data_IF_773521172957
#
_entry.id   IF_773521172957
#
_cell.length_a   1.000
_cell.length_b   1.000
_cell.length_c   1.000
_cell.angle_alpha   90.00
_cell.angle_beta   90.00
_cell.angle_gamma   90.00
#
_symmetry.space_group_name_H-M   'P 1'
#
loop_
_entity.id
_entity.type
_entity.pdbx_description
1 polymer ?
#
# COMPACT_ATOMS: atom_id res chain seq x y z
N UNK A 1 -7.54 20.56 10.79
CA UNK A 1 -8.70 20.14 11.17
C UNK A 1 -8.78 19.69 9.59
N UNK A 2 -8.83 18.26 9.04
CA UNK A 2 -9.53 17.91 7.90
C UNK A 2 -11.14 18.18 7.92
N UNK A 3 -11.56 18.56 6.90
CA UNK A 3 -13.25 19.18 6.64
C UNK A 3 -14.14 17.86 6.81
N UNK A 4 -15.33 18.48 7.59
CA UNK A 4 -15.66 17.11 8.35
C UNK A 4 -16.32 16.48 6.99
N UNK A 5 -16.80 17.38 5.66
CA UNK A 5 -17.67 16.75 4.51
C UNK A 5 -16.59 15.59 3.97
N UNK A 6 -15.25 15.84 3.91
CA UNK A 6 -14.24 15.09 2.78
C UNK A 6 -14.02 13.64 3.26
N UNK A 7 -14.70 13.42 2.09
CA UNK A 7 -14.81 11.94 1.56
C UNK A 7 -13.58 10.89 1.10
N UNK A 8 -13.37 9.79 1.39
CA UNK A 8 -12.53 8.82 0.77
C UNK A 8 -12.80 8.72 -0.73
N UNK A 9 -11.31 9.13 -1.37
CA UNK A 9 -11.26 8.68 -2.08
C UNK A 9 -10.04 7.84 -2.65
N UNK A 10 -10.59 6.46 -3.34
CA UNK A 10 -9.25 5.39 -3.32
C UNK A 10 -9.22 5.98 -5.27
N UNK A 11 -8.24 6.35 -5.59
CA UNK A 11 -7.58 6.14 -6.94
C UNK A 11 -6.77 4.97 -7.45
N UNK A 12 -7.28 4.54 -8.48
CA UNK A 12 -7.15 3.29 -9.45
C UNK A 12 -5.48 3.55 -9.35
N UNK A 13 -4.74 2.50 -9.06
CA UNK A 13 -3.35 1.91 -8.30
C UNK A 13 -2.79 2.10 -10.16
N UNK A 14 -1.70 2.51 -10.47
CA UNK A 14 -1.22 2.19 -11.40
C UNK A 14 -0.90 1.17 -11.94
N UNK A 15 -0.61 0.63 -13.20
CA UNK A 15 -0.72 -0.90 -13.57
C UNK A 15 0.68 -0.86 -13.96
N UNK A 16 1.15 -2.08 -12.86
CA UNK A 16 3.20 -2.26 -13.47
C UNK A 16 3.21 -3.44 -14.06
N UNK A 17 4.11 -3.19 -15.18
CA UNK A 17 4.42 -4.17 -16.27
C UNK A 17 4.69 -5.41 -15.22
N UNK A 18 4.34 -6.57 -15.71
CA UNK A 18 4.08 -8.02 -14.68
C UNK A 18 5.80 -8.40 -14.11
N UNK A 19 7.22 -7.85 -15.12
CA UNK A 19 8.33 -8.26 -14.85
C UNK A 19 8.76 -7.09 -13.35
N UNK A 20 7.92 -5.95 -13.38
CA UNK A 20 8.01 -5.24 -12.24
C UNK A 20 7.37 -5.29 -11.48
N UNK A 21 6.47 -5.98 -11.45
CA UNK A 21 5.10 -6.58 -10.62
C UNK A 21 5.85 -7.88 -9.81
N UNK A 22 6.80 -8.43 -10.54
CA UNK A 22 7.86 -9.80 -9.54
C UNK A 22 8.49 -9.66 -8.64
N UNK A 23 9.11 -8.61 -9.70
CA UNK A 23 10.27 -7.76 -8.93
C UNK A 23 10.03 -7.09 -7.69
N UNK A 24 8.97 -6.01 -7.17
CA UNK A 24 8.25 -5.67 -6.70
C UNK A 24 7.85 -6.19 -5.57
N UNK A 25 7.19 -7.54 -5.84
CA UNK A 25 6.51 -8.26 -4.61
C UNK A 25 7.80 -8.99 -4.36
N UNK A 26 8.32 -10.12 -5.18
CA UNK A 26 9.61 -10.88 -4.80
C UNK A 26 11.06 -10.15 -3.53
N UNK A 27 10.91 -9.17 -4.22
CA UNK A 27 12.48 -8.43 -3.43
C UNK A 27 11.97 -7.27 -2.67
N UNK A 28 11.35 -6.00 -2.72
CA UNK A 28 10.75 -4.83 -2.31
C UNK A 28 10.35 -4.80 -1.44
N UNK A 29 8.83 -5.79 -1.55
CA UNK A 29 7.80 -5.95 -0.60
C UNK A 29 8.10 -7.07 0.16
N UNK A 30 8.83 -7.94 -0.13
CA UNK A 30 9.32 -8.93 1.60
C UNK A 30 10.29 -8.54 1.76
N UNK A 31 11.72 -7.67 1.60
CA UNK A 31 12.87 -7.49 2.43
C UNK A 31 12.69 -5.98 3.12
N UNK A 32 11.94 -5.24 2.23
CA UNK A 32 11.86 -4.09 3.16
C UNK A 32 10.56 -3.39 3.88
N UNK A 33 9.38 -3.96 3.28
CA UNK A 33 7.79 -4.17 4.24
C UNK A 33 8.16 -4.48 5.50
N UNK A 34 8.83 -6.06 5.61
CA UNK A 34 9.19 -6.66 6.54
C UNK A 34 9.69 -6.22 7.58
N UNK A 35 10.83 -5.28 7.44
CA UNK A 35 12.03 -4.91 7.62
C UNK A 35 10.99 -3.07 8.69
N UNK A 36 10.36 -2.82 7.87
CA UNK A 36 9.45 -1.39 8.42
C UNK A 36 8.51 -1.75 9.40
N UNK A 37 8.13 -2.93 8.98
CA UNK A 37 7.16 -3.84 9.99
C UNK A 37 7.60 -4.22 11.64
N UNK A 38 9.17 -4.62 11.34
CA UNK A 38 9.33 -5.12 12.88
C UNK A 38 10.16 -4.31 13.50
N UNK A 39 10.59 -2.65 12.89
CA UNK A 39 10.86 -1.75 13.39
C UNK A 39 9.56 -0.79 13.55
N UNK A 40 8.51 -1.44 13.12
CA UNK A 40 7.01 -0.64 13.92
C UNK A 40 6.84 0.40 13.30
N UNK A 41 7.60 0.86 11.96
CA UNK A 41 7.27 2.19 11.54
C UNK A 41 5.84 2.21 10.57
N UNK A 42 5.25 1.30 10.11
CA UNK A 42 4.05 0.90 9.51
C UNK A 42 3.57 -0.34 10.07
N UNK A 43 2.02 -0.19 9.68
CA UNK A 43 1.34 -1.50 10.17
C UNK A 43 0.00 -1.83 9.39
N UNK A 44 -0.25 -2.62 9.27
CA UNK A 44 -0.97 -3.31 8.67
C UNK A 44 -2.64 -3.04 8.45
N UNK A 45 -3.22 -2.49 7.69
CA UNK A 45 -4.66 -1.70 7.70
C UNK A 45 -5.46 -2.49 6.32
N UNK A 46 -6.27 -2.95 6.60
CA UNK A 46 -7.47 -3.62 5.93
C UNK A 46 -8.73 -3.01 5.36
N UNK A 47 -9.14 -1.90 6.25
CA UNK A 47 -10.62 -1.23 6.68
C UNK A 47 -10.38 -0.20 6.05
N UNK A 48 -9.49 0.56 5.75
CA UNK A 48 -9.45 1.90 5.21
C UNK A 48 -9.86 2.04 3.75
N UNK A 49 -11.37 3.19 3.63
CA UNK A 49 -11.55 3.32 2.41
C UNK A 49 -10.79 3.83 1.61
N UNK A 50 -9.66 4.17 1.90
CA UNK A 50 -8.29 4.96 0.98
C UNK A 50 -7.49 4.58 0.53
N UNK A 51 -7.49 2.79 0.99
CA UNK A 51 -6.47 1.94 0.49
C UNK A 51 -7.10 0.90 -0.74
N UNK A 52 -6.56 1.14 -2.00
CA UNK A 52 -7.16 0.46 -2.53
C UNK A 52 -6.25 -1.14 -2.80
N UNK A 53 -6.70 -2.45 -2.46
CA UNK A 53 -6.05 -3.50 -2.95
C UNK A 53 -5.09 -3.71 -4.07
N UNK A 54 -4.01 -4.21 -3.70
CA UNK A 54 -2.96 -4.00 -4.50
C UNK A 54 -2.89 -5.56 -5.51
N UNK A 55 -3.34 -5.44 -6.53
CA UNK A 55 -3.96 -6.41 -7.42
C UNK A 55 -2.45 -7.37 -7.48
#
# INVERSE_FOLDING_TARGET
>A
MMEDDYKPVAQSQRRLNPTMKEVVRKEVVRKEVVKLLEACMIYPISDSAWVSPVQ
#
